data_IF_216713032635
#
_entry.id   IF_216713032635
#
_cell.length_a   1.000
_cell.length_b   1.000
_cell.length_c   1.000
_cell.angle_alpha   90.00
_cell.angle_beta   90.00
_cell.angle_gamma   90.00
#
_symmetry.space_group_name_H-M   'P 1'
#
loop_
_entity.id
_entity.type
_entity.pdbx_description
1 polymer ?
#
# COMPACT_ATOMS: atom_id res chain seq x y z
N UNK A 1 32.53 -7.76 -13.21
CA UNK A 1 33.18 -9.15 -12.25
C UNK A 1 32.13 -9.39 -11.30
N UNK A 2 31.75 -8.65 -10.79
CA UNK A 2 30.18 -8.69 -9.57
C UNK A 2 29.27 -9.76 -10.38
N UNK A 3 29.12 -9.47 -11.50
CA UNK A 3 27.92 -10.35 -11.93
C UNK A 3 28.22 -11.77 -12.14
N UNK A 4 29.19 -11.77 -12.55
CA UNK A 4 29.91 -13.50 -12.43
C UNK A 4 29.92 -13.83 -11.34
N UNK A 5 30.41 -13.42 -10.39
CA UNK A 5 30.56 -13.45 -9.02
C UNK A 5 28.71 -13.93 -7.69
N UNK A 6 28.09 -13.09 -8.76
CA UNK A 6 26.72 -13.08 -8.29
C UNK A 6 26.14 -14.62 -8.54
N UNK A 7 26.30 -14.62 -10.28
CA UNK A 7 25.68 -16.09 -10.31
C UNK A 7 26.19 -17.10 -10.37
N UNK A 8 27.61 -16.82 -9.81
CA UNK A 8 27.94 -18.26 -8.73
C UNK A 8 27.85 -18.11 -8.01
N UNK A 9 26.58 -17.57 -6.92
CA UNK A 9 26.34 -17.67 -5.37
C UNK A 9 27.63 -17.17 -4.37
N UNK A 10 28.17 -16.71 -4.93
CA UNK A 10 29.92 -15.96 -3.65
C UNK A 10 29.05 -14.60 -3.58
N UNK A 11 28.37 -14.06 -2.92
CA UNK A 11 27.92 -13.04 -2.25
C UNK A 11 28.79 -12.64 -1.56
N UNK A 12 29.13 -13.39 -0.63
CA UNK A 12 30.07 -12.54 0.34
C UNK A 12 31.16 -12.24 0.13
N UNK A 13 31.65 -12.38 -1.19
CA UNK A 13 33.05 -12.04 -1.81
C UNK A 13 32.89 -11.06 -2.74
N UNK A 14 31.87 -10.80 -3.44
CA UNK A 14 31.04 -10.32 -4.52
C UNK A 14 30.86 -8.46 -3.65
N UNK A 15 30.02 -9.05 -1.99
CA UNK A 15 30.32 -7.58 -0.83
C UNK A 15 31.95 -6.64 -1.03
N UNK A 16 32.60 -7.74 -0.89
CA UNK A 16 34.21 -7.35 -0.57
C UNK A 16 34.92 -6.67 -1.84
N UNK A 17 34.56 -7.17 -3.04
CA UNK A 17 35.33 -6.54 -4.06
C UNK A 17 34.07 -5.34 -4.06
N UNK A 18 33.19 -4.97 -4.23
CA UNK A 18 32.00 -4.44 -4.67
C UNK A 18 32.82 -2.87 -3.42
N UNK A 19 33.03 -3.46 -2.18
CA UNK A 19 33.29 -2.00 -1.38
C UNK A 19 34.80 -1.47 -1.39
N UNK A 20 35.75 -2.33 -1.84
CA UNK A 20 36.89 -2.06 -2.46
C UNK A 20 36.79 -0.86 -3.79
N UNK A 21 36.07 -1.58 -4.72
CA UNK A 21 35.44 -0.77 -5.78
C UNK A 21 34.80 0.73 -5.66
N UNK A 22 34.13 0.87 -4.37
CA UNK A 22 33.32 1.83 -4.06
C UNK A 22 34.92 3.25 -2.84
N UNK A 23 35.62 2.29 -2.60
CA UNK A 23 36.58 3.14 -2.10
C UNK A 23 37.63 3.85 -3.12
N UNK A 24 37.59 3.12 -4.26
CA UNK A 24 38.31 3.94 -5.20
C UNK A 24 37.33 4.69 -6.36
N UNK A 25 36.04 4.88 -6.41
CA UNK A 25 35.02 5.70 -6.83
C UNK A 25 33.95 5.77 -6.23
N UNK A 26 34.05 6.77 -5.02
CA UNK A 26 32.97 6.59 -4.03
C UNK A 26 31.38 6.93 -4.58
N UNK A 27 31.28 7.90 -5.50
CA UNK A 27 30.19 8.67 -6.16
C UNK A 27 29.77 7.77 -7.23
N UNK A 28 30.12 6.22 -7.81
CA UNK A 28 29.96 5.20 -8.51
C UNK A 28 28.66 4.73 -8.69
N UNK A 29 27.63 5.46 -9.24
CA UNK A 29 26.33 4.88 -9.27
C UNK A 29 26.24 3.51 -9.27
N UNK A 30 26.90 2.73 -10.37
CA UNK A 30 26.87 1.37 -10.93
C UNK A 30 27.48 0.48 -10.06
N UNK A 31 28.39 1.08 -9.13
CA UNK A 31 29.22 0.26 -8.16
C UNK A 31 27.96 0.45 -6.78
N UNK A 32 27.49 1.76 -6.55
CA UNK A 32 26.01 1.27 -5.20
C UNK A 32 24.94 0.50 -5.60
N UNK A 33 25.00 0.56 -7.02
CA UNK A 33 23.77 -0.06 -7.48
C UNK A 33 23.67 -1.67 -7.28
N UNK A 34 25.54 -2.08 -7.79
CA UNK A 34 25.65 -3.05 -7.50
C UNK A 34 25.87 -4.05 -6.09
N UNK A 35 26.23 -3.11 -5.42
CA UNK A 35 26.19 -3.59 -3.73
C UNK A 35 24.87 -3.52 -3.08
N UNK A 36 24.04 -2.44 -3.26
CA UNK A 36 22.56 -2.86 -2.83
C UNK A 36 21.80 -3.98 -3.59
N UNK A 37 21.97 -4.37 -4.89
CA UNK A 37 21.69 -5.48 -5.16
C UNK A 37 22.06 -6.83 -4.63
N UNK A 38 23.88 -6.91 -4.42
CA UNK A 38 24.18 -7.69 -3.40
C UNK A 38 23.60 -8.03 -2.28
N UNK A 39 23.38 -6.64 -1.47
CA UNK A 39 22.48 -6.96 -0.21
C UNK A 39 21.74 -7.21 0.05
N UNK A 40 20.77 -7.45 -0.94
CA UNK A 40 19.93 -7.49 -1.42
C UNK A 40 19.08 -9.19 -1.42
N UNK A 41 20.05 -9.80 -2.22
CA UNK A 41 20.14 -11.03 -2.45
C UNK A 41 21.23 -11.85 -1.10
N UNK A 42 22.26 -11.21 0.07
CA UNK A 42 22.45 -11.86 0.75
C UNK A 42 21.50 -11.24 1.91
N UNK A 43 20.15 -11.21 1.57
CA UNK A 43 18.92 -10.67 2.70
C UNK A 43 18.81 -9.61 3.52
N UNK A 44 19.88 -8.94 3.46
CA UNK A 44 20.43 -7.69 3.69
C UNK A 44 19.69 -6.19 3.54
N UNK A 45 17.97 -6.73 3.46
CA UNK A 45 17.36 -5.36 2.66
C UNK A 45 17.24 -4.52 3.16
N UNK A 46 17.54 -4.29 4.57
CA UNK A 46 17.74 -2.64 4.56
C UNK A 46 18.98 -2.41 4.64
N UNK A 47 20.05 -2.67 4.53
CA UNK A 47 20.85 -2.19 3.85
C UNK A 47 21.34 -1.96 2.56
N UNK A 48 19.95 -2.60 2.08
CA UNK A 48 20.10 -2.24 0.41
C UNK A 48 19.25 -0.96 -0.19
N UNK A 49 18.42 -1.02 0.85
CA UNK A 49 17.58 0.07 1.05
C UNK A 49 17.88 1.42 1.26
N UNK A 50 18.83 1.53 2.69
CA UNK A 50 19.79 2.84 2.89
C UNK A 50 20.64 3.25 0.98
N UNK A 51 21.34 2.38 0.46
CA UNK A 51 21.74 2.88 -0.51
C UNK A 51 21.20 3.42 -1.58
N UNK A 52 19.91 2.76 -2.00
CA UNK A 52 19.18 3.01 -2.67
C UNK A 52 18.47 4.62 -2.86
N UNK A 53 18.31 4.81 -1.09
CA UNK A 53 17.57 6.14 -0.82
C UNK A 53 18.66 6.88 -1.01
N UNK A 54 19.73 6.52 -0.46
CA UNK A 54 20.90 7.90 -0.62
C UNK A 54 21.32 8.44 -2.56
N UNK A 55 20.90 7.20 -3.58
CA UNK A 55 20.82 6.90 -4.58
C UNK A 55 20.26 8.21 -5.08
N UNK A 56 18.72 8.02 -4.67
CA UNK A 56 17.35 8.97 -5.10
C UNK A 56 17.43 10.20 -4.57
N UNK A 57 18.42 10.20 -3.36
CA UNK A 57 18.11 11.36 -2.22
C UNK A 57 19.44 12.43 -3.47
N UNK A 58 20.17 11.92 -4.11
CA UNK A 58 21.66 12.57 -4.59
C UNK A 58 21.20 12.88 -6.47
N UNK A 59 19.96 12.12 -6.47
CA UNK A 59 19.33 12.25 -8.20
C UNK A 59 20.38 11.52 -8.98
N UNK A 60 20.93 10.34 -8.17
CA UNK A 60 22.07 9.64 -9.07
C UNK A 60 21.54 7.91 -9.45
N UNK A 61 19.96 7.82 -8.74
CA UNK A 61 19.22 6.87 -9.24
C UNK A 61 18.46 6.69 -10.76
N UNK A 62 18.88 5.44 -11.14
CA UNK A 62 18.73 5.03 -12.80
C UNK A 62 17.23 4.41 -12.34
N UNK A 63 16.69 3.86 -13.45
CA UNK A 63 14.99 2.84 -13.52
C UNK A 63 15.99 1.62 -12.25
N UNK A 64 16.97 1.25 -12.92
CA UNK A 64 17.17 0.02 -12.32
C UNK A 64 17.57 -0.08 -11.03
N UNK A 65 18.08 1.22 -10.07
CA UNK A 65 18.07 1.42 -8.45
C UNK A 65 16.84 1.73 -8.41
N UNK A 66 15.84 2.32 -9.05
CA UNK A 66 14.34 2.11 -8.64
C UNK A 66 13.40 0.94 -8.39
N UNK A 67 13.75 -0.31 -9.86
CA UNK A 67 13.31 -1.51 -9.46
C UNK A 67 13.94 -2.13 -8.32
N UNK A 68 14.84 -1.98 -7.97
CA UNK A 68 15.56 -3.09 -6.67
C UNK A 68 15.43 -2.06 -5.48
N UNK A 69 14.77 -1.07 -5.55
CA UNK A 69 14.34 -0.63 -4.14
C UNK A 69 12.62 -0.93 -4.36
N UNK A 70 12.03 -0.48 -5.37
CA UNK A 70 10.84 -1.81 -5.12
C UNK A 70 10.62 -3.11 -4.59
N UNK A 71 12.22 -4.05 -5.38
CA UNK A 71 11.65 -5.55 -4.76
C UNK A 71 12.22 -5.12 -2.77
N UNK A 72 12.73 -4.41 -2.54
CA UNK A 72 13.10 -4.21 -1.33
C UNK A 72 11.96 -3.84 -0.69
N UNK A 73 11.07 -2.91 -0.82
CA UNK A 73 9.98 -2.47 -0.51
C UNK A 73 8.78 -3.41 -0.36
N UNK A 74 8.67 -4.92 -1.51
CA UNK A 74 7.99 -5.93 -1.79
C UNK A 74 8.17 -6.53 -0.86
N UNK A 75 9.49 -7.02 -0.35
CA UNK A 75 9.96 -8.20 0.56
C UNK A 75 9.59 -7.38 1.96
N UNK A 76 9.76 -5.99 2.25
CA UNK A 76 9.16 -5.46 3.40
C UNK A 76 7.73 -5.57 3.72
N UNK A 77 7.13 -6.15 2.94
CA UNK A 77 5.23 -5.69 3.09
C UNK A 77 4.60 -4.40 2.33
N UNK A 78 5.42 -3.64 1.94
CA UNK A 78 4.84 -1.84 1.33
C UNK A 78 4.61 -2.41 -0.09
N UNK A 79 3.49 -3.26 -0.78
CA UNK A 79 3.16 -3.54 -1.85
C UNK A 79 3.02 -2.48 -3.07
N UNK A 80 1.98 -1.45 -2.05
CA UNK A 80 1.77 -0.25 -2.58
C UNK A 80 2.97 1.27 -2.99
N UNK A 81 3.79 1.40 -2.02
CA UNK A 81 5.33 2.00 -2.65
C UNK A 81 5.81 1.34 -3.59
N UNK A 82 5.58 -0.12 -3.66
CA UNK A 82 6.86 -1.23 -4.67
C UNK A 82 6.20 -0.68 -5.71
N UNK A 83 4.31 -0.92 -6.45
CA UNK A 83 4.13 -0.70 -7.11
C UNK A 83 4.68 1.10 -7.84
N UNK A 84 4.36 2.16 -7.15
CA UNK A 84 4.80 3.18 -7.07
C UNK A 84 6.01 3.53 -7.66
N UNK A 85 7.17 2.88 -7.10
CA UNK A 85 8.48 2.58 -7.33
C UNK A 85 8.62 2.08 -8.63
N UNK A 86 8.26 1.21 -8.87
CA UNK A 86 8.30 0.36 -9.81
C UNK A 86 7.47 0.94 -11.01
N UNK A 87 6.30 1.45 -11.55
CA UNK A 87 5.65 1.90 -12.43
C UNK A 87 7.05 3.50 -12.78
N UNK A 88 7.09 4.08 -11.60
CA UNK A 88 8.31 5.36 -12.15
C UNK A 88 9.56 4.96 -12.72
N UNK A 89 9.80 3.97 -12.65
CA UNK A 89 10.81 3.42 -13.26
C UNK A 89 11.12 2.79 -14.73
N UNK A 90 9.49 2.17 -15.27
CA UNK A 90 8.97 2.19 -16.19
C UNK A 90 8.96 3.42 -16.71
N UNK A 91 8.51 4.39 -16.41
CA UNK A 91 8.12 5.92 -17.23
C UNK A 91 9.48 6.19 -17.77
N UNK A 92 10.56 6.30 -16.70
CA UNK A 92 11.99 6.57 -17.24
C UNK A 92 12.91 5.42 -18.02
N UNK A 93 12.75 4.46 -17.77
CA UNK A 93 13.51 3.64 -18.75
C UNK A 93 12.68 2.25 -18.63
N UNK A 94 11.80 2.29 -19.71
CA UNK A 94 11.14 1.24 -20.60
C UNK A 94 11.41 -0.37 -20.34
N UNK A 95 13.07 -0.18 -20.80
CA UNK A 95 13.53 -1.46 -20.60
C UNK A 95 14.23 -1.65 -19.41
N UNK A 96 13.79 -0.98 -18.34
CA UNK A 96 14.08 -1.61 -16.90
C UNK A 96 13.03 -2.81 -16.30
N UNK A 97 12.38 -2.69 -17.58
CA UNK A 97 11.23 -3.51 -16.90
C UNK A 97 11.27 -5.08 -16.56
N UNK A 98 11.09 -5.65 -15.55
CA UNK A 98 10.98 -6.95 -15.16
C UNK A 98 9.97 -7.38 -14.98
N UNK A 99 9.20 -8.65 -16.02
CA UNK A 99 8.02 -8.84 -15.97
C UNK A 99 7.82 -9.97 -14.96
N UNK A 100 8.74 -10.90 -14.43
CA UNK A 100 8.26 -11.58 -13.39
C UNK A 100 8.01 -10.84 -12.30
N UNK A 101 8.78 -9.49 -11.63
CA UNK A 101 8.45 -8.83 -10.46
C UNK A 101 6.68 -8.00 -11.57
N UNK A 102 6.55 -7.81 -12.39
CA UNK A 102 5.81 -7.05 -12.54
C UNK A 102 4.41 -7.54 -12.33
N UNK A 103 4.41 -8.93 -12.86
CA UNK A 103 3.08 -10.25 -12.24
C UNK A 103 3.22 -10.16 -11.00
N UNK A 104 3.87 -10.19 -10.26
CA UNK A 104 4.04 -10.51 -8.65
C UNK A 104 3.71 -9.03 -7.78
N UNK A 105 3.81 -8.09 -8.42
CA UNK A 105 3.46 -7.00 -8.20
C UNK A 105 1.20 -6.55 -8.46
N UNK A 106 1.24 -7.93 -9.76
CA UNK A 106 0.17 -7.64 -9.76
C UNK A 106 -0.33 -6.43 -11.26
N UNK A 107 0.68 -6.06 -11.79
CA UNK A 107 0.80 -5.05 -12.94
C UNK A 107 0.89 -5.98 -14.25
N UNK A 108 -0.51 -5.90 -15.02
CA UNK A 108 -0.59 -6.54 -16.11
C UNK A 108 0.08 -5.59 -17.03
N UNK A 109 0.75 -6.43 -18.21
CA UNK A 109 0.84 -5.15 -19.77
C UNK A 109 -0.33 -4.94 -20.45
N UNK A 110 -2.06 -4.23 -19.67
CA UNK A 110 -2.56 -3.08 -20.11
C UNK A 110 -1.98 -2.58 -19.41
N UNK A 111 -1.68 -2.19 -18.52
CA UNK A 111 -2.05 -0.55 -17.56
C UNK A 111 -1.02 0.15 -18.17
N UNK A 112 -0.25 0.04 -19.18
CA UNK A 112 0.72 0.89 -19.80
C UNK A 112 0.49 1.75 -20.89
N UNK A 113 -1.23 2.04 -21.05
CA UNK A 113 -1.62 2.64 -21.65
C UNK A 113 -2.04 4.04 -20.28
N UNK A 114 -2.26 4.17 -19.17
CA UNK A 114 -2.30 5.18 -17.86
C UNK A 114 -1.49 6.56 -18.06
N UNK A 115 -0.97 6.44 -19.18
CA UNK A 115 0.32 7.00 -18.99
C UNK A 115 0.42 9.11 -18.91
N UNK A 116 -0.74 9.42 -18.99
CA UNK A 116 -1.02 10.60 -18.84
C UNK A 116 -1.49 11.60 -17.89
N UNK A 117 -2.02 11.07 -16.47
CA UNK A 117 -2.58 11.42 -15.52
C UNK A 117 -1.73 11.36 -14.03
N UNK A 118 -0.52 12.08 -14.02
CA UNK A 118 -0.09 12.30 -12.86
C UNK A 118 0.40 13.83 -12.66
N UNK A 119 0.49 14.12 -13.43
CA UNK A 119 0.77 15.76 -13.16
C UNK A 119 -0.42 16.80 -12.83
N UNK A 120 -1.49 16.25 -12.49
CA UNK A 120 -2.88 16.38 -12.09
C UNK A 120 -3.46 16.14 -10.81
N UNK A 121 -2.83 17.14 -9.46
CA UNK A 121 -3.70 16.71 -8.27
C UNK A 121 -4.79 17.45 -8.06
N UNK A 122 -5.88 17.18 -7.63
CA UNK A 122 -7.36 16.45 -8.49
C UNK A 122 -8.65 17.26 -7.34
N UNK A 123 -9.39 18.24 -8.21
CA UNK A 123 -10.43 18.49 -8.02
C UNK A 123 -11.40 17.36 -7.59
N UNK A 124 -11.96 16.98 -6.65
CA UNK A 124 -12.98 15.70 -6.46
C UNK A 124 -14.29 15.63 -6.93
N UNK A 125 -14.54 15.39 -7.89
CA UNK A 125 -16.38 15.16 -8.56
C UNK A 125 -15.77 14.20 -9.42
N UNK A 126 -16.11 13.02 -8.73
CA UNK A 126 -16.55 11.67 -8.96
C UNK A 126 -16.74 10.82 -10.57
N UNK A 127 -16.24 9.67 -10.50
CA UNK A 127 -16.47 8.44 -11.38
C UNK A 127 -16.37 9.27 -13.53
N UNK A 128 -15.69 7.93 -13.72
CA UNK A 128 -15.09 8.01 -14.99
C UNK A 128 -14.35 8.39 -16.28
N UNK A 129 -13.64 8.11 -16.54
CA UNK A 129 -12.39 9.10 -17.80
C UNK A 129 -12.26 10.18 -17.01
N UNK A 130 -10.75 10.77 -17.28
CA UNK A 130 -10.06 11.93 -17.12
C UNK A 130 -10.25 12.62 -16.35
N UNK A 131 -9.63 12.48 -14.81
CA UNK A 131 -8.96 13.74 -13.99
C UNK A 131 -9.74 14.87 -13.52
N UNK A 132 -9.49 15.88 -13.00
CA UNK A 132 -9.58 16.97 -12.10
C UNK A 132 -8.19 18.21 -11.79
N UNK A 133 -8.71 18.82 -11.06
CA UNK A 133 -7.40 19.42 -9.94
C UNK A 133 -8.00 21.01 -9.10
N UNK A 134 -8.27 20.71 -8.07
CA UNK A 134 -6.61 20.62 -7.39
C UNK A 134 -7.41 20.09 -5.66
N UNK A 135 -7.01 19.66 -4.93
CA UNK A 135 -7.04 18.49 -3.87
C UNK A 135 -7.46 18.92 -2.23
N UNK A 136 -8.00 18.01 -1.75
CA UNK A 136 -8.03 17.91 -0.23
C UNK A 136 -8.89 16.19 0.19
N UNK A 137 -8.37 15.84 1.02
CA UNK A 137 -8.99 14.21 1.44
C UNK A 137 -10.69 14.50 2.31
N UNK A 138 -11.10 14.86 2.17
CA UNK A 138 -12.76 14.92 2.17
C UNK A 138 -13.16 13.56 2.88
N UNK A 139 -12.77 13.08 4.04
CA UNK A 139 -13.57 12.19 5.05
C UNK A 139 -15.15 12.51 5.06
N UNK A 140 -15.48 12.30 3.86
CA UNK A 140 -17.00 12.58 3.27
C UNK A 140 -17.99 11.08 4.12
N UNK A 141 -18.25 11.21 5.08
CA UNK A 141 -19.42 10.37 5.73
C UNK A 141 -20.27 10.09 4.16
N UNK A 142 -20.48 8.67 3.58
CA UNK A 142 -21.25 8.46 2.75
C UNK A 142 -21.67 7.19 3.72
N UNK A 143 -23.71 8.01 3.16
CA UNK A 143 -24.69 6.97 3.19
C UNK A 143 -24.45 5.51 2.37
N UNK A 144 -24.63 4.43 3.27
CA UNK A 144 -24.86 2.95 2.34
C UNK A 144 -25.85 2.67 1.81
N UNK A 145 -26.29 2.99 0.81
CA UNK A 145 -27.01 2.34 -0.08
C UNK A 145 -27.42 0.77 -0.43
N UNK A 146 -27.19 -0.01 0.52
CA UNK A 146 -27.39 -1.32 0.43
C UNK A 146 -27.15 -1.67 2.28
N UNK A 147 -28.37 -3.05 2.01
CA UNK A 147 -28.97 -3.34 3.36
C UNK A 147 -28.89 -4.69 3.57
N UNK A 148 -29.40 -5.25 4.41
CA UNK A 148 -28.72 -7.11 5.03
C UNK A 148 -29.99 -8.37 4.16
N UNK A 149 -31.01 -7.31 2.79
CA UNK A 149 -31.37 -8.24 1.96
C UNK A 149 -30.58 -8.44 0.56
N UNK A 150 -29.32 -7.01 0.39
CA UNK A 150 -28.64 -7.45 -0.63
C UNK A 150 -27.08 -8.19 -0.46
N UNK A 151 -27.28 -8.66 0.92
CA UNK A 151 -25.94 -9.64 1.10
C UNK A 151 -26.36 -10.96 0.98
N UNK A 152 -25.87 -11.95 0.50
CA UNK A 152 -25.81 -13.18 0.10
C UNK A 152 -25.64 -14.22 1.70
N UNK A 153 -26.45 -15.07 1.82
CA UNK A 153 -26.31 -16.05 3.13
C UNK A 153 -25.82 -15.24 4.14
N UNK A 154 -24.32 -15.92 5.21
CA UNK A 154 -24.38 -14.98 6.00
C UNK A 154 -25.04 -15.43 7.64
N UNK A 155 -26.38 -15.80 7.67
CA UNK A 155 -27.51 -15.77 8.40
C UNK A 155 -26.75 -15.91 10.15
N UNK A 156 -26.25 -16.10 10.22
CA UNK A 156 -25.48 -16.60 11.89
C UNK A 156 -24.86 -15.01 12.39
N UNK A 157 -23.89 -14.99 11.36
CA UNK A 157 -22.85 -13.57 11.27
C UNK A 157 -24.33 -12.29 11.38
N UNK A 158 -24.93 -12.68 10.92
CA UNK A 158 -26.44 -11.33 10.29
C UNK A 158 -26.98 -11.16 11.93
N UNK A 159 -27.83 -12.29 12.45
CA UNK A 159 -28.30 -12.58 13.60
C UNK A 159 -27.18 -11.76 14.72
N UNK A 160 -25.74 -12.07 14.46
CA UNK A 160 -24.90 -11.62 15.96
C UNK A 160 -24.40 -10.57 15.78
N UNK A 161 -24.68 -9.86 14.47
CA UNK A 161 -24.58 -8.32 14.26
C UNK A 161 -25.01 -7.68 14.40
N UNK A 162 -26.55 -7.94 14.36
CA UNK A 162 -28.07 -7.85 14.89
C UNK A 162 -28.07 -7.66 16.37
N UNK A 163 -27.72 -8.70 16.85
CA UNK A 163 -27.76 -8.63 18.64
C UNK A 163 -27.10 -7.67 19.26
N UNK A 164 -25.48 -8.04 18.68
CA UNK A 164 -24.39 -7.29 19.45
C UNK A 164 -23.88 -5.62 19.08
N UNK A 165 -24.64 -5.13 17.87
CA UNK A 165 -24.77 -3.89 17.63
C UNK A 165 -26.05 -3.14 16.91
N UNK A 166 -26.22 -3.87 16.41
CA UNK A 166 -28.17 -3.22 15.76
C UNK A 166 -28.66 -2.53 16.97
N UNK A 167 -29.34 -3.90 17.61
CA UNK A 167 -30.24 -3.76 18.63
C UNK A 167 -29.84 -2.55 20.05
N UNK A 168 -28.51 -2.60 20.66
CA UNK A 168 -28.10 -1.72 21.10
C UNK A 168 -28.02 -0.42 20.59
N UNK A 169 -28.16 -0.13 19.13
CA UNK A 169 -28.18 1.32 18.85
C UNK A 169 -29.21 1.97 18.29
N UNK A 170 -30.49 1.02 17.99
CA UNK A 170 -32.01 1.27 17.82
C UNK A 170 -32.54 1.42 19.06
N UNK A 171 -32.57 0.16 20.40
CA UNK A 171 -32.99 0.73 21.37
C UNK A 171 -31.93 0.97 22.58
N UNK A 172 -31.49 2.54 23.08
CA UNK A 172 -30.32 2.89 23.91
C UNK A 172 -31.04 3.19 24.82
N UNK A 173 -32.06 3.17 25.30
CA UNK A 173 -32.80 3.08 26.93
C UNK A 173 -32.99 2.01 27.36
N UNK A 174 -33.74 1.06 26.61
CA UNK A 174 -33.59 -0.51 27.25
C UNK A 174 -32.15 -0.90 27.69
N UNK A 175 -30.97 -0.76 27.08
CA UNK A 175 -29.87 -1.20 27.36
C UNK A 175 -28.84 -0.44 28.32
N UNK A 176 -29.41 0.81 28.64
CA UNK A 176 -28.34 1.98 29.71
C UNK A 176 -29.67 1.29 30.56
N UNK A 177 -30.70 1.14 30.78
CA UNK A 177 -31.48 0.23 32.30
C UNK A 177 -31.20 -0.97 32.66
N UNK A 178 -30.15 -1.67 31.44
CA UNK A 178 -29.95 -2.99 31.96
C UNK A 178 -28.17 -3.15 32.24
N UNK A 179 -27.94 -1.90 32.58
CA UNK A 179 -26.17 -1.35 33.30
C UNK A 179 -25.19 -1.70 31.88
N UNK A 180 -25.55 -2.08 30.29
CA UNK A 180 -24.86 -2.17 29.49
C UNK A 180 -24.54 -0.53 28.77
N UNK A 181 -23.19 -0.46 28.84
CA UNK A 181 -22.67 0.61 27.73
C UNK A 181 -23.11 0.62 26.15
N UNK A 182 -23.52 1.05 25.74
CA UNK A 182 -24.05 1.25 24.22
C UNK A 182 -22.47 1.40 23.36
N UNK A 183 -21.74 0.27 22.65
CA UNK A 183 -21.09 0.88 21.49
C UNK A 183 -19.97 -0.51 21.96
N UNK A 184 -19.58 -0.84 20.81
CA UNK A 184 -18.62 -2.43 20.72
C UNK A 184 -17.67 -2.33 18.95
N UNK A 185 -17.18 -2.83 19.02
CA UNK A 185 -16.62 -3.32 17.94
C UNK A 185 -17.11 -4.61 17.13
N UNK A 186 -17.40 -4.84 16.01
CA UNK A 186 -16.82 -6.37 15.04
C UNK A 186 -15.91 -6.52 14.50
N UNK A 187 -14.72 -7.44 14.78
CA UNK A 187 -14.06 -7.60 13.76
C UNK A 187 -14.29 -8.62 12.62
N UNK A 188 -13.65 -8.22 11.43
CA UNK A 188 -13.76 -9.35 10.16
C UNK A 188 -12.62 -9.80 9.53
N UNK A 189 -12.74 -11.12 10.23
CA UNK A 189 -11.28 -11.27 9.28
C UNK A 189 -11.79 -12.76 8.29
N UNK A 190 -10.93 -13.33 7.40
CA UNK A 190 -10.69 -14.38 6.80
C UNK A 190 -10.18 -14.17 5.46
N UNK A 191 -9.72 -15.28 4.29
CA UNK A 191 -9.57 -14.95 2.90
C UNK A 191 -10.22 -13.53 2.16
N UNK A 192 -9.24 -13.42 1.29
CA UNK A 192 -10.38 -12.17 0.12
C UNK A 192 -11.46 -12.60 -0.35
N UNK A 193 -12.12 -11.91 -0.75
CA UNK A 193 -13.42 -12.18 -1.70
C UNK A 193 -14.56 -12.40 -1.01
N UNK A 194 -14.64 -13.10 0.38
CA UNK A 194 -15.04 -13.26 1.02
C UNK A 194 -16.84 -12.40 1.93
N UNK A 195 -16.68 -11.32 0.95
CA UNK A 195 -17.85 -10.08 1.23
C UNK A 195 -17.40 -9.12 2.74
N UNK A 196 -16.57 -9.19 3.37
CA UNK A 196 -16.28 -8.68 4.24
C UNK A 196 -16.64 -7.21 4.54
N UNK A 197 -16.01 -5.76 3.57
CA UNK A 197 -16.44 -4.84 3.68
C UNK A 197 -17.69 -4.76 2.60
N UNK A 198 -18.49 -5.92 2.27
CA UNK A 198 -19.88 -5.55 1.65
C UNK A 198 -20.63 -5.53 3.05
N UNK A 199 -20.57 -6.97 3.57
CA UNK A 199 -21.58 -7.18 5.08
C UNK A 199 -21.26 -6.22 6.14
N UNK A 200 -20.56 -5.49 6.11
CA UNK A 200 -19.83 -3.84 6.75
C UNK A 200 -20.61 -2.94 6.66
N UNK A 201 -20.48 -2.67 5.73
CA UNK A 201 -21.17 -1.52 4.74
C UNK A 201 -22.59 -2.02 4.66
N UNK A 202 -23.34 -3.06 4.46
CA UNK A 202 -24.85 -3.22 4.67
C UNK A 202 -25.25 -3.19 6.07
N UNK A 203 -24.59 -3.43 7.13
CA UNK A 203 -24.56 -3.34 8.52
C UNK A 203 -24.90 -1.92 8.68
N UNK A 204 -24.04 -0.54 7.82
CA UNK A 204 -24.05 0.67 8.14
C UNK A 204 -26.30 0.87 7.64
N UNK A 205 -26.38 0.34 6.51
CA UNK A 205 -27.36 0.53 5.95
C UNK A 205 -28.66 0.33 6.60
N UNK A 206 -28.84 -1.23 7.74
CA UNK A 206 -29.40 -1.34 8.43
C UNK A 206 -29.97 -0.46 9.30
N UNK A 207 -29.31 0.51 9.82
CA UNK A 207 -29.18 1.46 10.35
C UNK A 207 -29.16 3.00 10.24
N UNK A 208 -29.18 3.51 9.20
CA UNK A 208 -28.86 4.55 8.22
C UNK A 208 -27.88 5.24 8.77
N UNK A 209 -26.64 4.45 9.29
CA UNK A 209 -25.84 5.39 9.56
C UNK A 209 -24.69 5.30 8.50
N UNK A 210 -23.79 6.63 8.69
CA UNK A 210 -22.80 6.52 7.68
C UNK A 210 -21.62 5.66 7.64
N UNK A 211 -21.30 5.17 6.38
CA UNK A 211 -20.46 4.06 6.35
C UNK A 211 -18.61 5.23 6.33
N UNK A 212 -18.12 4.75 6.94
CA UNK A 212 -16.61 5.14 6.94
C UNK A 212 -15.76 4.22 6.44
N UNK A 213 -15.06 4.69 5.18
CA UNK A 213 -13.68 3.09 5.13
C UNK A 213 -12.42 3.72 4.92
N UNK A 214 -12.29 3.66 6.24
CA UNK A 214 -11.26 4.23 6.91
C UNK A 214 -9.54 3.52 6.57
N UNK A 215 -8.71 3.76 5.84
CA UNK A 215 -7.56 3.26 5.63
C UNK A 215 -6.32 3.29 6.74
N UNK A 216 -5.58 2.81 7.01
CA UNK A 216 -4.50 2.24 8.27
C UNK A 216 -3.58 3.65 7.43
N UNK A 217 -2.82 4.12 6.51
CA UNK A 217 -2.26 5.33 6.56
C UNK A 217 -3.21 6.61 6.77
N UNK A 218 -4.59 6.49 6.44
CA UNK A 218 -5.14 7.76 6.78
C UNK A 218 -5.60 7.92 7.92
N UNK A 219 -5.70 7.18 9.46
CA UNK A 219 -5.26 6.94 10.35
C UNK A 219 -3.76 7.53 11.12
N UNK A 220 -3.18 7.35 10.52
CA UNK A 220 -1.39 7.45 10.86
C UNK A 220 -1.71 9.06 10.89
N UNK A 221 -1.83 9.37 9.51
CA UNK A 221 -2.09 10.83 8.83
C UNK A 221 -2.83 11.76 9.72
N UNK A 222 -3.85 11.58 10.08
CA UNK A 222 -4.74 12.35 10.75
C UNK A 222 -3.94 12.73 12.60
N UNK A 223 -3.52 11.78 13.00
CA UNK A 223 -2.80 11.53 14.39
C UNK A 223 -1.70 12.61 13.97
N UNK A 224 -0.56 12.19 13.06
CA UNK A 224 0.49 13.22 12.61
C UNK A 224 -0.04 14.51 12.57
N UNK A 225 -0.09 14.98 11.94
CA UNK A 225 -1.27 16.07 11.50
C UNK A 225 -1.77 16.81 12.83
N UNK A 226 -2.46 16.01 13.88
CA UNK A 226 -2.56 16.87 15.39
C UNK A 226 -1.57 17.41 15.67
N UNK A 227 -0.37 16.68 15.99
CA UNK A 227 1.06 16.67 16.44
C UNK A 227 1.96 18.06 16.14
N UNK A 228 2.12 18.23 15.02
CA UNK A 228 2.19 19.56 14.62
C UNK A 228 1.18 20.74 14.88
N UNK A 229 0.54 20.93 15.71
CA UNK A 229 -0.34 22.08 16.17
C UNK A 229 -0.46 22.74 17.55
N UNK A 230 0.90 22.38 18.42
CA UNK A 230 1.20 22.41 19.75
C UNK A 230 2.96 23.61 19.55
#
# INVERSE_FOLDING_TARGET
MSDVLLQVGRAGEALEVLREALQLAPNDSDIKLSLARTYRLNGKTSAAMVILEEMIRLDEASAAARVERARGLFAEGAVEDAVREYRRALDEDPDAADQEFGERLGITSSDADDLDDLDRPIDGRQRISDAGADDAVDIAPTRSDIDFGDVGGMADLKRDIQRKIIQPLKHPELYAAYGKKIGGGILLYGPPGCGKTHIARATAGEIDANFLSIGIHEVLDMWVGRSERN
#
